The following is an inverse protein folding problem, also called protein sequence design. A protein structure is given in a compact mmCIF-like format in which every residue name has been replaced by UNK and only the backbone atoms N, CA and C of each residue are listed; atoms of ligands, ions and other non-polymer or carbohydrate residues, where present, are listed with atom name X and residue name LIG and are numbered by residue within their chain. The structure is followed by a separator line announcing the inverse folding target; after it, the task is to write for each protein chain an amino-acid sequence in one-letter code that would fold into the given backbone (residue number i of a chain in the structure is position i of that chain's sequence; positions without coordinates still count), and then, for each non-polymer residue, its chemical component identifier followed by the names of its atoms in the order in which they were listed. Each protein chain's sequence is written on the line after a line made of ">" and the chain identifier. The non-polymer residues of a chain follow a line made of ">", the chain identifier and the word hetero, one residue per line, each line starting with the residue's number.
data_IF_523251127776
#
_entry.id   IF_523251127776
#
_cell.length_a   1.000
_cell.length_b   1.000
_cell.length_c   1.000
_cell.angle_alpha   90.00
_cell.angle_beta   90.00
_cell.angle_gamma   90.00
#
_symmetry.space_group_name_H-M   'P 1'
#
loop_
_entity.id
_entity.type
_entity.pdbx_description
1 polymer ?
#
# COMPACT_ATOMS: atom_id res chain seq x y z
N UNK A 1 -29.33 -8.39 9.03
CA UNK A 1 -29.33 -8.16 8.22
C UNK A 1 -28.41 -8.77 7.39
N UNK A 2 -28.39 -9.13 6.03
CA UNK A 2 -27.03 -9.57 5.22
C UNK A 2 -26.72 -8.38 4.56
N UNK A 3 -25.52 -7.67 4.79
CA UNK A 3 -25.11 -6.82 3.69
C UNK A 3 -24.93 -7.18 2.61
N UNK A 4 -26.41 -6.27 1.82
CA UNK A 4 -26.02 -6.62 0.38
C UNK A 4 -25.05 -5.83 -0.74
N UNK A 5 -24.06 -6.11 -0.80
CA UNK A 5 -22.61 -5.60 -1.58
C UNK A 5 -23.29 -5.13 -2.78
N UNK A 6 -22.63 -3.60 -3.64
CA UNK A 6 -23.12 -2.90 -4.38
C UNK A 6 -23.21 -3.46 -5.64
N UNK A 7 -24.68 -3.66 -6.33
CA UNK A 7 -24.76 -3.89 -7.71
C UNK A 7 -24.05 -2.38 -8.81
N UNK A 8 -23.07 -2.75 -8.81
CA UNK A 8 -21.67 -1.77 -10.22
C UNK A 8 -21.49 -3.07 -11.17
N UNK A 9 -20.88 -2.60 -11.94
CA UNK A 9 -20.71 -3.64 -13.37
C UNK A 9 -19.45 -4.24 -12.48
N UNK A 10 -19.20 -5.88 -12.80
CA UNK A 10 -18.89 -6.93 -11.66
C UNK A 10 -17.17 -6.15 -12.67
N UNK A 11 -16.42 -5.94 -11.73
CA UNK A 11 -15.41 -5.66 -11.89
C UNK A 11 -14.34 -6.82 -12.27
N UNK A 12 -13.53 -6.73 -12.74
CA UNK A 12 -12.37 -8.19 -13.53
C UNK A 12 -11.24 -8.14 -12.55
N UNK A 13 -10.94 -9.35 -11.96
CA UNK A 13 -10.32 -9.81 -10.92
C UNK A 13 -9.06 -10.14 -12.25
N UNK A 14 -7.95 -9.15 -11.49
CA UNK A 14 -6.78 -9.63 -12.44
C UNK A 14 -5.58 -10.70 -11.86
N UNK A 15 -5.38 -11.81 -12.69
CA UNK A 15 -4.40 -12.73 -12.15
C UNK A 15 -3.49 -12.73 -11.72
N UNK A 16 -3.17 -13.49 -10.62
CA UNK A 16 -1.68 -13.47 -9.03
C UNK A 16 -0.70 -14.06 -10.26
N UNK A 17 -0.15 -12.73 -10.21
CA UNK A 17 1.23 -12.85 -11.26
C UNK A 17 2.48 -13.18 -10.11
N UNK A 18 2.61 -12.96 -8.77
CA UNK A 18 3.54 -12.94 -7.84
C UNK A 18 3.78 -14.74 -7.32
N UNK A 19 2.17 -15.38 -7.20
CA UNK A 19 2.22 -16.40 -6.70
C UNK A 19 2.98 -17.03 -5.32
N UNK A 20 2.97 -16.38 -4.64
CA UNK A 20 3.97 -16.52 -3.17
C UNK A 20 5.39 -16.28 -3.18
N UNK A 21 6.20 -15.68 -4.67
CA UNK A 21 7.48 -15.26 -4.15
C UNK A 21 7.48 -13.86 -3.77
N UNK A 22 8.19 -13.42 -2.94
CA UNK A 22 8.72 -12.33 -1.79
C UNK A 22 9.77 -12.16 -2.01
N UNK A 23 11.00 -12.10 -3.20
CA UNK A 23 11.87 -12.23 -2.67
C UNK A 23 12.42 -11.50 -3.76
N UNK A 24 11.62 -10.29 -4.32
CA UNK A 24 12.29 -8.89 -5.06
C UNK A 24 13.23 -8.59 -4.14
N UNK A 25 14.70 -7.93 -4.62
CA UNK A 25 15.54 -7.13 -4.43
C UNK A 25 16.03 -6.06 -5.19
N UNK A 26 15.00 -6.08 -6.31
CA UNK A 26 15.25 -4.58 -6.98
C UNK A 26 14.14 -3.36 -6.76
N UNK A 27 14.49 -2.04 -5.94
CA UNK A 27 13.27 -1.14 -5.91
C UNK A 27 12.21 -1.03 -6.94
N UNK A 28 11.40 -0.75 -6.88
CA UNK A 28 10.28 0.09 -7.83
C UNK A 28 9.74 -1.61 -9.02
N UNK A 29 10.20 -2.57 -8.59
CA UNK A 29 9.70 -3.71 -9.17
C UNK A 29 8.22 -4.19 -8.99
N UNK A 30 8.17 -4.15 -7.71
CA UNK A 30 7.18 -5.36 -6.96
C UNK A 30 6.62 -4.48 -5.66
N UNK A 31 5.27 -4.10 -5.56
CA UNK A 31 4.39 -2.82 -4.80
C UNK A 31 3.43 -3.95 -4.26
N UNK A 32 3.12 -3.44 -2.99
CA UNK A 32 2.60 -3.83 -2.34
C UNK A 32 1.10 -3.18 -1.62
N UNK A 33 -0.24 -3.16 -1.87
CA UNK A 33 -1.34 -2.38 -1.11
C UNK A 33 -2.62 -3.19 -0.71
N UNK A 34 -2.64 -2.61 0.01
CA UNK A 34 -4.22 -3.18 0.99
C UNK A 34 -4.82 -1.94 1.25
N UNK A 35 -5.63 -1.69 2.24
CA UNK A 35 -6.98 -0.74 2.82
C UNK A 35 -6.78 -1.24 4.20
N UNK A 36 -6.45 -0.49 5.26
CA UNK A 36 -6.46 -0.94 6.39
C UNK A 36 -7.70 0.19 7.46
N UNK A 37 -7.64 -0.03 8.74
CA UNK A 37 -8.92 1.05 9.35
C UNK A 37 -8.16 0.85 10.77
N UNK A 38 -8.52 2.43 10.88
CA UNK A 38 -8.50 2.78 12.51
C UNK A 38 -9.56 3.37 12.79
N UNK A 39 -9.47 3.23 14.17
CA UNK A 39 -10.70 3.85 14.78
C UNK A 39 -10.61 4.94 15.61
N UNK A 40 -11.06 6.58 15.46
CA UNK A 40 -11.04 7.51 16.10
C UNK A 40 -11.77 7.30 17.50
N UNK A 41 -11.05 8.25 18.43
CA UNK A 41 -11.68 8.43 19.97
C UNK A 41 -13.18 8.63 20.09
N UNK A 42 -13.88 9.26 19.07
CA UNK A 42 -15.63 9.05 18.69
C UNK A 42 -16.04 8.14 17.95
N UNK A 43 -15.10 7.05 17.93
CA UNK A 43 -15.50 5.97 17.20
C UNK A 43 -16.53 5.65 15.60
N UNK A 44 -15.98 6.76 15.44
CA UNK A 44 -15.91 6.77 13.44
C UNK A 44 -13.87 6.16 12.86
N UNK A 45 -14.94 5.51 11.88
CA UNK A 45 -13.39 4.86 11.08
C UNK A 45 -12.83 6.18 10.03
N UNK A 46 -11.39 5.86 9.83
CA UNK A 46 -10.30 6.31 8.67
C UNK A 46 -10.17 5.23 8.71
N UNK A 47 -10.13 5.14 6.95
CA UNK A 47 -9.24 4.21 5.91
C UNK A 47 -7.70 4.83 5.66
N UNK A 48 -7.14 3.64 5.33
CA UNK A 48 -5.60 4.32 5.02
C UNK A 48 -5.38 3.10 3.62
N UNK A 49 -4.77 3.60 3.25
CA UNK A 49 -4.23 2.93 1.92
C UNK A 49 -2.52 3.33 1.87
N UNK A 50 -1.71 2.33 1.87
CA UNK A 50 -0.64 2.47 1.78
C UNK A 50 -0.26 2.02 0.48
N UNK A 51 1.14 2.05 -0.25
CA UNK A 51 1.84 1.11 -0.80
C UNK A 51 2.87 1.24 -0.49
N UNK A 52 3.54 0.06 -0.10
CA UNK A 52 4.86 -0.22 0.58
C UNK A 52 5.81 -1.12 -1.30
N UNK A 53 7.35 -0.90 -1.32
CA UNK A 53 7.90 -1.34 -2.53
C UNK A 53 8.69 -2.55 -1.77
N UNK A 54 8.12 -3.91 -2.19
CA UNK A 54 8.97 -5.34 -1.97
C UNK A 54 9.95 -5.41 -1.42
N UNK A 55 11.31 -4.46 -2.31
CA UNK A 55 12.43 -4.91 -1.90
C UNK A 55 13.55 -3.88 -1.10
N UNK A 56 12.45 -2.72 -1.22
CA UNK A 56 13.34 -1.79 -0.24
C UNK A 56 12.31 -1.30 1.31
N UNK A 57 11.43 -1.95 1.27
CA UNK A 57 10.16 -1.80 2.35
C UNK A 57 9.80 -0.01 2.60
N UNK A 58 10.39 0.42 1.35
CA UNK A 58 10.07 1.94 1.35
C UNK A 58 8.05 1.80 0.91
N UNK A 59 7.81 2.83 1.71
CA UNK A 59 6.76 3.53 1.62
C UNK A 59 6.17 4.61 0.39
N UNK A 60 5.98 4.22 -0.42
CA UNK A 60 5.98 5.27 -1.46
C UNK A 60 4.98 6.12 -1.47
N UNK A 61 4.02 5.92 -0.91
CA UNK A 61 2.50 6.57 -0.96
C UNK A 61 1.67 6.04 0.39
N UNK A 62 0.74 6.71 0.72
CA UNK A 62 0.06 6.43 2.16
C UNK A 62 -1.24 7.23 1.47
N UNK A 63 -2.74 7.32 1.31
CA UNK A 63 -4.16 8.12 2.01
C UNK A 63 -4.54 7.89 2.94
N UNK A 64 -5.64 8.53 3.63
CA UNK A 64 -6.73 7.92 4.37
C UNK A 64 -7.68 9.21 3.98
N UNK A 65 -8.43 8.51 4.38
CA UNK A 65 -10.33 9.14 4.23
C UNK A 65 -11.12 8.54 5.28
N UNK A 66 -12.29 9.12 5.27
CA UNK A 66 -13.41 8.74 6.07
C UNK A 66 -14.42 7.46 5.42
N UNK A 67 -13.57 7.10 4.02
CA UNK A 67 -14.68 6.61 3.46
C UNK A 67 -13.33 5.76 2.17
N UNK A 68 -13.74 4.40 2.29
CA UNK A 68 -12.80 3.03 1.43
C UNK A 68 -13.49 3.23 0.18
N UNK A 69 -13.16 4.41 -0.69
CA UNK A 69 -13.87 4.69 -1.67
C UNK A 69 -12.85 4.52 -2.82
N UNK A 70 -13.35 4.81 -4.11
CA UNK A 70 -12.48 4.93 -5.07
C UNK A 70 -11.44 6.22 -5.28
N UNK A 71 -11.80 7.43 -4.59
CA UNK A 71 -11.34 8.61 -4.39
C UNK A 71 -9.81 8.20 -3.20
N UNK A 72 -10.16 7.40 -2.21
CA UNK A 72 -9.12 6.88 -1.55
C UNK A 72 -8.00 6.00 -2.35
N UNK A 73 -8.64 5.22 -3.50
CA UNK A 73 -7.34 4.28 -3.86
C UNK A 73 -6.79 5.27 -5.20
N UNK A 74 -7.80 5.53 -5.75
CA UNK A 74 -6.75 6.88 -6.90
C UNK A 74 -6.33 7.86 -6.53
N UNK A 75 -6.84 8.26 -5.32
CA UNK A 75 -5.66 9.69 -4.66
C UNK A 75 -3.85 8.73 -4.42
N UNK A 76 -4.03 7.61 -3.48
CA UNK A 76 -3.24 6.55 -3.63
C UNK A 76 -2.30 6.43 -4.99
N UNK A 77 -2.88 6.20 -6.20
CA UNK A 77 -2.34 6.23 -7.06
C UNK A 77 -1.19 7.53 -7.61
N UNK A 78 -2.26 8.58 -7.47
CA UNK A 78 -1.75 10.10 -7.82
C UNK A 78 -0.43 10.43 -6.83
N UNK A 79 -0.09 9.94 -5.76
CA UNK A 79 0.76 10.30 -4.89
C UNK A 79 1.87 9.48 -5.33
N UNK A 80 1.67 7.89 -5.41
CA UNK A 80 2.51 6.96 -5.89
C UNK A 80 3.33 7.23 -7.14
N UNK A 81 2.73 7.82 -8.31
CA UNK A 81 3.08 8.42 -10.04
C UNK A 81 4.00 9.64 -9.27
N UNK A 82 4.12 10.06 -8.25
CA UNK A 82 5.49 11.45 -8.12
C UNK A 82 6.16 10.65 -7.73
N UNK A 83 6.42 9.59 -6.97
CA UNK A 83 7.53 8.60 -6.45
C UNK A 83 8.25 7.72 -7.23
N UNK A 84 7.62 7.26 -8.18
CA UNK A 84 7.95 6.69 -9.26
C UNK A 84 9.17 7.27 -10.32
N UNK A 85 10.01 6.48 -10.28
CA UNK A 85 11.14 6.90 -11.72
C UNK A 85 10.21 6.49 -12.96
N UNK A 86 10.41 7.77 -13.91
CA UNK A 86 9.66 7.48 -15.23
C UNK A 86 9.85 6.33 -16.15
N UNK A 87 11.14 5.46 -15.83
CA UNK A 87 11.21 4.26 -16.47
C UNK A 87 10.85 3.04 -15.89
N UNK A 88 10.24 3.07 -14.44
CA UNK A 88 9.85 1.99 -13.67
C UNK A 88 8.50 1.38 -14.02
N UNK A 89 8.18 0.25 -14.18
CA UNK A 89 7.00 -0.09 -15.12
C UNK A 89 6.60 -1.48 -13.64
N UNK A 90 6.16 -0.98 -12.44
CA UNK A 90 6.77 -1.99 -11.74
C UNK A 90 4.86 -3.20 -11.58
N UNK A 91 4.94 -3.81 -11.06
CA UNK A 91 3.90 -5.08 -10.73
C UNK A 91 3.28 -4.26 -8.80
N UNK A 92 1.56 -4.18 -9.12
CA UNK A 92 0.89 -3.37 -8.12
C UNK A 92 -0.08 -4.84 -7.58
N UNK A 93 0.34 -5.37 -6.40
CA UNK A 93 -0.36 -6.54 -5.85
C UNK A 93 -1.10 -6.26 -4.53
N UNK A 94 -2.36 -6.69 -4.69
CA UNK A 94 -4.09 -6.59 -3.57
C UNK A 94 -4.51 -7.80 -3.71
N UNK A 95 -5.34 -7.50 -2.50
CA UNK A 95 -6.32 -8.21 -3.04
C UNK A 95 -7.35 -8.24 -3.64
N UNK A 96 -8.23 -8.84 -3.72
CA UNK A 96 -9.73 -8.98 -4.97
C UNK A 96 -10.98 -7.72 -4.13
N UNK A 97 -10.32 -6.71 -3.42
CA UNK A 97 -10.82 -6.06 -2.69
C UNK A 97 -11.53 -5.05 -4.18
N UNK A 98 -12.92 -4.75 -3.86
CA UNK A 98 -14.11 -3.84 -5.08
C UNK A 98 -13.73 -2.91 -5.66
N UNK A 99 -12.44 -2.08 -4.93
CA UNK A 99 -11.96 -0.86 -5.28
C UNK A 99 -10.94 -1.31 -5.87
N UNK A 100 -10.18 -2.11 -5.89
CA UNK A 100 -9.39 -3.13 -7.28
C UNK A 100 -9.87 -3.66 -8.34
N UNK A 101 -11.44 -3.73 -8.36
CA UNK A 101 -11.75 -4.70 -9.35
C UNK A 101 -11.97 -3.06 -10.29
N UNK A 102 -12.71 -2.39 -10.21
CA UNK A 102 -13.09 -1.16 -10.59
C UNK A 102 -12.40 -0.66 -11.76
N UNK A 103 -13.07 -0.47 -12.68
CA UNK A 103 -12.81 -0.18 -14.35
C UNK A 103 -11.69 1.08 -13.95
N UNK A 104 -12.35 2.17 -12.91
CA UNK A 104 -11.27 3.39 -13.29
C UNK A 104 -9.78 3.35 -12.16
N UNK A 105 -10.16 2.16 -10.99
CA UNK A 105 -8.70 1.65 -11.02
C UNK A 105 -7.72 1.26 -11.99
N UNK A 106 -8.23 0.00 -12.50
CA UNK A 106 -7.35 -0.53 -13.72
C UNK A 106 -7.62 0.48 -14.74
N UNK A 107 -8.03 1.57 -15.44
CA UNK A 107 -7.57 2.49 -16.22
C UNK A 107 -6.57 3.15 -16.02
N UNK A 108 -6.57 3.97 -14.43
CA UNK A 108 -5.54 4.71 -13.76
C UNK A 108 -3.99 4.21 -13.55
N UNK A 109 -3.84 2.52 -13.67
CA UNK A 109 -2.94 1.67 -13.11
C UNK A 109 -2.21 1.70 -14.88
N UNK A 110 -3.12 1.40 -15.82
CA UNK A 110 -2.37 1.88 -17.47
C UNK A 110 -1.77 2.80 -17.69
N UNK A 111 -2.71 4.40 -17.42
CA UNK A 111 -2.28 5.64 -17.63
C UNK A 111 -0.58 5.73 -17.36
N UNK A 112 -0.45 5.02 -15.77
CA UNK A 112 0.92 5.66 -14.77
C UNK A 112 1.58 4.04 -15.10
N UNK A 113 1.29 3.41 -15.98
CA UNK A 113 2.08 2.13 -16.94
C UNK A 113 2.47 1.12 -15.75
N UNK A 114 1.49 0.85 -14.80
CA UNK A 114 1.52 -0.43 -13.62
C UNK A 114 0.63 -1.25 -14.17
N UNK A 115 1.50 -2.65 -13.91
CA UNK A 115 0.91 -4.04 -13.71
C UNK A 115 0.23 -4.65 -12.72
N UNK A 116 -1.25 -4.60 -12.93
CA UNK A 116 -1.73 -5.10 -12.02
C UNK A 116 -1.76 -6.67 -11.37
N UNK A 117 -1.32 -7.12 -10.07
CA UNK A 117 -1.54 -8.51 -9.44
C UNK A 117 -2.52 -8.69 -8.82
N UNK A 118 -3.41 -9.40 -8.34
CA UNK A 118 -4.32 -9.74 -7.29
C UNK A 118 -4.06 -11.16 -6.93
N UNK A 119 -3.97 -11.07 -5.31
CA UNK A 119 -4.19 -13.04 -4.37
C UNK A 119 -5.25 -13.45 -4.80
N UNK A 120 -4.98 -14.59 -4.55
CA UNK A 120 -6.29 -15.72 -4.85
C UNK A 120 -7.52 -15.31 -3.50
N UNK A 121 -8.40 -15.82 -4.31
CA UNK A 121 -9.72 -15.57 -2.88
C UNK A 121 -9.53 -16.11 -1.95
N UNK A 122 -9.39 -15.39 -0.55
CA UNK A 122 -9.54 -15.92 0.46
C UNK A 122 -7.57 -16.83 1.12
N UNK A 123 -6.90 -16.36 0.38
CA UNK A 123 -5.53 -16.54 0.31
C UNK A 123 -4.55 -15.39 1.31
N UNK A 124 -4.62 -15.24 2.34
CA UNK A 124 -3.92 -14.39 3.17
C UNK A 124 -2.48 -14.36 2.73
N UNK A 125 -1.75 -15.52 2.25
CA UNK A 125 -0.42 -15.97 1.82
C UNK A 125 -0.03 -15.23 1.03
N UNK A 126 -0.80 -14.91 -0.32
CA UNK A 126 -0.57 -14.18 -1.27
C UNK A 126 -0.42 -12.79 -1.19
N UNK A 127 -0.72 -11.99 0.09
CA UNK A 127 -0.45 -10.59 0.60
C UNK A 127 0.28 -10.47 1.59
N UNK A 128 1.27 -11.61 1.61
CA UNK A 128 1.67 -11.35 3.24
C UNK A 128 3.06 -10.67 3.52
N UNK A 129 3.62 -9.69 2.27
CA UNK A 129 4.58 -8.82 2.72
C UNK A 129 3.87 -7.53 2.54
N UNK A 130 2.99 -7.36 2.18
CA UNK A 130 1.67 -5.56 2.37
C UNK A 130 1.77 -5.89 4.32
N UNK A 131 0.79 -6.93 4.03
CA UNK A 131 0.19 -7.44 5.53
C UNK A 131 1.30 -7.25 6.45
N UNK A 132 2.36 -7.67 6.47
CA UNK A 132 3.21 -7.32 7.77
C UNK A 132 3.44 -5.76 7.93
N UNK A 133 3.70 -4.91 6.86
CA UNK A 133 4.52 -3.77 6.96
C UNK A 133 3.34 -2.96 7.65
N UNK A 134 1.85 -3.09 7.14
CA UNK A 134 0.77 -2.54 7.70
C UNK A 134 0.81 -3.21 9.14
N UNK A 135 0.75 -4.19 9.43
CA UNK A 135 0.69 -4.33 10.84
C UNK A 135 2.17 -4.26 11.53
N UNK A 136 3.24 -3.61 11.22
CA UNK A 136 3.77 -2.94 11.83
C UNK A 136 3.83 -1.43 11.90
N UNK A 137 3.00 -1.13 10.89
CA UNK A 137 2.53 0.32 11.01
C UNK A 137 1.55 0.89 12.51
N UNK A 138 0.39 -0.39 12.26
CA UNK A 138 -0.04 -0.26 13.47
C UNK A 138 0.21 -0.27 14.73
N UNK A 139 0.88 -1.67 15.34
CA UNK A 139 1.96 -1.52 16.41
C UNK A 139 2.54 -0.92 16.49
N UNK A 140 3.25 0.09 16.19
CA UNK A 140 4.45 0.44 16.14
C UNK A 140 3.93 2.11 16.50
N UNK A 141 2.88 2.48 15.91
CA UNK A 141 2.65 4.02 15.58
C UNK A 141 1.22 3.86 15.82
N UNK A 142 0.04 3.63 15.62
CA UNK A 142 -1.42 3.72 15.11
C UNK A 142 -2.41 3.20 16.69
N UNK A 143 -1.56 1.86 17.12
CA UNK A 143 -2.08 1.55 18.25
C UNK A 143 -1.77 2.12 19.62
N UNK A 144 -0.64 2.94 19.50
CA UNK A 144 0.03 3.81 20.73
C UNK A 144 -0.62 4.89 20.68
N UNK A 145 -1.68 5.76 19.90
CA UNK A 145 -1.77 6.81 19.99
C UNK A 145 -3.48 7.18 19.85
N UNK A 146 -4.17 8.13 20.87
CA UNK A 146 -5.49 8.07 20.57
C UNK A 146 -5.59 9.60 19.78
N UNK A 147 -5.96 9.55 18.47
CA UNK A 147 -6.39 10.47 17.61
C UNK A 147 -7.70 10.81 17.06
N UNK A 148 -8.27 11.81 17.10
CA UNK A 148 -9.74 12.50 16.98
C UNK A 148 -10.08 13.26 15.28
N UNK A 149 -9.22 12.96 14.89
CA UNK A 149 -9.86 13.68 13.57
C UNK A 149 -8.87 12.69 12.67
N UNK A 150 -9.60 13.11 11.13
CA UNK A 150 -8.94 12.91 9.88
C UNK A 150 -7.11 13.33 9.89
N UNK A 151 -7.30 14.47 9.92
CA UNK A 151 -6.30 15.53 9.84
C UNK A 151 -5.48 15.09 11.22
N UNK A 152 -5.76 14.57 12.05
CA UNK A 152 -4.46 14.02 13.21
C UNK A 152 -4.21 12.48 12.53
N UNK A 153 -4.42 12.21 11.73
CA UNK A 153 -4.59 10.67 11.57
C UNK A 153 -3.49 10.86 10.28
N UNK A 154 -3.66 11.76 9.45
CA UNK A 154 -2.67 12.16 7.82
C UNK A 154 -1.48 12.79 8.78
N UNK A 155 -1.44 13.28 9.98
CA UNK A 155 0.06 13.69 10.57
C UNK A 155 0.82 12.94 11.17
N UNK A 156 0.52 11.99 11.74
CA UNK A 156 0.50 10.68 12.35
C UNK A 156 1.15 9.86 11.44
N UNK A 157 0.48 9.58 10.35
CA UNK A 157 1.23 8.70 9.19
C UNK A 157 2.09 9.46 8.35
N UNK A 158 2.22 10.87 8.00
CA UNK A 158 3.16 11.77 7.30
C UNK A 158 4.38 11.65 8.27
N UNK A 159 4.35 11.69 9.47
CA UNK A 159 5.28 11.89 10.35
C UNK A 159 6.07 10.16 10.91
N UNK A 160 5.24 9.15 11.07
CA UNK A 160 5.98 7.59 11.03
C UNK A 160 6.29 7.30 9.53
N UNK A 161 5.48 7.45 8.49
CA UNK A 161 6.28 7.50 7.17
C UNK A 161 8.01 8.04 6.59
N UNK A 162 8.00 9.10 7.67
CA UNK A 162 9.28 9.56 7.32
C UNK A 162 10.41 8.91 8.56
N UNK A 163 9.91 8.80 9.81
CA UNK A 163 10.67 8.04 10.25
C UNK A 163 11.06 6.61 9.95
N UNK A 164 9.85 5.91 9.28
CA UNK A 164 10.25 4.67 8.67
C UNK A 164 10.78 4.45 7.65
N UNK A 165 11.11 5.19 6.43
CA UNK A 165 11.45 5.66 5.44
C UNK A 165 13.34 5.55 5.97
N UNK A 166 13.58 6.78 6.65
CA UNK A 166 14.49 7.52 6.60
C UNK A 166 15.50 7.21 7.81
N UNK A 167 14.97 6.82 8.88
CA UNK A 167 15.54 6.23 9.97
C UNK A 167 15.24 5.27 10.65
N UNK A 168 14.60 4.57 10.69
CA UNK A 168 13.71 2.97 11.12
C UNK A 168 15.35 2.18 10.36
N UNK A 169 15.81 1.08 10.78
CA UNK A 169 16.72 0.44 10.46
C UNK A 169 15.64 -1.10 10.85
N UNK A 170 16.29 -1.94 9.32
CA UNK A 170 15.07 -3.33 9.88
C UNK A 170 16.91 -4.34 8.83
N UNK A 171 16.42 -5.48 9.97
CA UNK A 171 17.40 -6.35 9.63
C UNK A 171 17.49 -7.29 8.22
N UNK A 172 15.95 -6.92 7.73
CA UNK A 172 15.42 -7.75 6.44
C UNK A 172 16.54 -6.80 5.30
N UNK A 173 17.25 -5.50 5.81
CA UNK A 173 17.83 -4.54 5.13
C UNK A 173 19.34 -4.57 5.36
N UNK A 174 19.86 -5.64 6.46
CA UNK A 174 21.14 -5.49 6.90
C UNK A 174 21.61 -4.13 7.62
N UNK A 175 20.89 -3.82 8.35
CA UNK A 175 20.54 -3.02 9.57
C UNK A 175 20.51 -1.09 8.81
N UNK A 176 19.97 -1.51 7.93
CA UNK A 176 20.19 0.15 6.94
C UNK A 176 18.26 1.05 7.01
N UNK A 177 18.03 1.97 6.73
CA UNK A 177 16.50 2.17 6.18
C UNK A 177 16.22 2.02 4.58
N UNK A 178 14.64 2.12 4.82
CA UNK A 178 14.64 1.59 3.50
C UNK A 178 14.94 2.48 2.26
N UNK A 179 15.27 3.89 2.26
CA UNK A 179 15.75 5.12 1.56
C UNK A 179 17.22 4.63 1.85
N UNK A 180 17.86 4.40 2.10
CA UNK A 180 19.46 3.83 2.40
C UNK A 180 19.68 2.80 1.14
N UNK A 181 18.94 2.02 1.63
CA UNK A 181 18.79 0.62 0.51
C UNK A 181 18.82 0.98 -0.64
N UNK A 182 17.26 1.40 -1.17
CA UNK A 182 17.10 1.93 -2.12
C UNK A 182 18.02 2.88 -3.08
N UNK A 183 18.46 3.75 -2.04
CA UNK A 183 19.78 4.40 -2.98
C UNK A 183 20.73 3.65 -3.16
N UNK A 184 21.48 2.71 -2.42
CA UNK A 184 22.53 1.97 -2.61
C UNK A 184 22.22 0.72 -3.72
N UNK A 185 21.04 0.07 -3.88
CA UNK A 185 20.96 -0.48 -4.93
C UNK A 185 20.62 0.29 -6.89
N UNK A 186 20.33 1.44 -6.39
CA UNK A 186 19.87 1.94 -7.39
C UNK A 186 20.93 3.02 -8.17
N UNK A 187 21.94 3.02 -7.38
CA UNK A 187 23.27 3.82 -7.70
C UNK A 187 24.32 2.40 -8.45
N UNK A 188 23.73 0.56 -8.48
CA UNK A 188 24.38 0.09 -8.70
C UNK A 188 24.06 -0.77 -10.18
N UNK A 189 23.01 -0.59 -10.54
CA UNK A 189 22.71 -0.76 -11.68
C UNK A 189 22.77 0.52 -12.86
#
# INVERSE_FOLDING_TARGET
>A
AKYSSYKGTVGKVADNLLQQHFDEERPYHVLHTDITEYALTNGKKVYISPVVDEASLEILACTASYSPDMELVLGMLDELETKLPAYSHPVIHSDQGSQYQSPSYQARLKEIELVQSMSRKGNCHDNAQGETIFNLMKRERLNRVKLHSLEEVQQELEDYIYWFNNIRRSNKLNYTTPVKYRDRVMVTI
#
